data_IF_045971390471
#
_entry.id   IF_045971390471
#
_cell.length_a   1.000
_cell.length_b   1.000
_cell.length_c   1.000
_cell.angle_alpha   90.00
_cell.angle_beta   90.00
_cell.angle_gamma   90.00
#
_symmetry.space_group_name_H-M   'P 1'
#
loop_
_entity.id
_entity.type
_entity.pdbx_description
1 polymer ?
#
# COMPACT_ATOMS: atom_id res chain seq x y z
N UNK A 1 35.91 47.28 -61.00
CA UNK A 1 35.09 48.55 -60.46
C UNK A 1 34.30 48.19 -59.40
N UNK A 2 34.25 48.83 -58.13
CA UNK A 2 33.08 49.12 -56.83
C UNK A 2 32.78 47.63 -56.27
N UNK A 3 32.96 47.95 -55.17
CA UNK A 3 33.71 48.33 -53.93
C UNK A 3 33.43 47.51 -52.51
N UNK A 4 34.52 48.13 -51.82
CA UNK A 4 34.22 47.40 -50.18
C UNK A 4 33.06 47.75 -49.73
N UNK A 5 32.74 47.22 -48.45
CA UNK A 5 31.80 47.44 -46.92
C UNK A 5 30.94 46.71 -46.98
N UNK A 6 30.71 45.61 -45.82
CA UNK A 6 30.02 45.52 -45.11
C UNK A 6 30.81 44.42 -44.07
N UNK A 7 31.67 44.31 -44.05
CA UNK A 7 31.91 43.78 -42.38
C UNK A 7 31.77 44.06 -41.08
N UNK A 8 30.59 43.65 -40.70
CA UNK A 8 30.26 43.67 -38.83
C UNK A 8 28.80 43.57 -38.98
N UNK A 9 28.24 42.42 -38.19
CA UNK A 9 27.68 42.76 -37.13
C UNK A 9 27.11 41.27 -36.89
N UNK A 10 28.07 40.30 -36.54
CA UNK A 10 28.11 38.95 -35.82
C UNK A 10 27.63 39.41 -34.52
N UNK A 11 26.23 39.38 -34.10
CA UNK A 11 25.67 39.87 -32.82
C UNK A 11 25.30 38.06 -31.82
N UNK A 12 27.10 38.38 -30.84
CA UNK A 12 26.94 37.06 -30.06
C UNK A 12 25.56 36.95 -29.85
N UNK A 13 24.67 35.93 -29.84
CA UNK A 13 23.60 35.38 -29.26
C UNK A 13 24.30 34.24 -28.24
N UNK A 14 24.89 35.03 -27.38
CA UNK A 14 24.71 34.19 -25.87
C UNK A 14 23.77 33.49 -25.53
N UNK A 15 23.35 32.42 -25.94
CA UNK A 15 22.88 31.28 -25.54
C UNK A 15 22.87 31.10 -24.09
N UNK A 16 22.51 32.02 -22.97
CA UNK A 16 22.07 31.46 -21.78
C UNK A 16 21.17 30.35 -21.66
N UNK A 17 21.50 29.13 -21.36
CA UNK A 17 21.07 28.42 -21.13
C UNK A 17 20.95 27.83 -19.66
N UNK A 18 19.71 28.57 -19.15
CA UNK A 18 19.59 28.21 -18.14
C UNK A 18 18.98 26.65 -17.42
N UNK A 19 19.87 26.21 -17.35
CA UNK A 19 19.83 24.70 -16.73
C UNK A 19 19.11 24.69 -15.44
N UNK A 20 17.53 24.98 -15.70
CA UNK A 20 16.48 25.01 -14.54
C UNK A 20 16.78 23.40 -14.15
N UNK A 21 17.31 23.30 -12.77
CA UNK A 21 17.91 22.07 -12.21
C UNK A 21 16.10 21.86 -11.74
N UNK A 22 15.10 21.00 -12.03
CA UNK A 22 14.09 20.76 -11.47
C UNK A 22 14.69 19.59 -10.62
N UNK A 23 14.62 20.36 -9.14
CA UNK A 23 14.60 19.78 -8.21
C UNK A 23 12.98 19.44 -8.11
N UNK A 24 12.55 18.20 -8.75
CA UNK A 24 11.49 17.26 -8.31
C UNK A 24 11.68 17.29 -6.35
N UNK A 25 10.59 18.14 -5.86
CA UNK A 25 10.89 17.30 -4.69
C UNK A 25 10.89 16.16 -3.91
N UNK A 26 11.75 15.69 -3.83
CA UNK A 26 11.67 13.42 -3.54
C UNK A 26 10.31 13.62 -2.47
N UNK A 27 9.43 13.77 -3.08
CA UNK A 27 8.27 13.15 -2.18
C UNK A 27 8.53 11.84 -1.33
N UNK A 28 9.79 11.72 -0.34
CA UNK A 28 10.06 10.77 0.48
C UNK A 28 8.58 10.37 1.07
N UNK A 29 8.04 9.23 0.82
CA UNK A 29 6.47 9.20 0.99
C UNK A 29 6.72 8.29 2.21
N UNK A 30 6.73 9.51 3.40
CA UNK A 30 7.10 9.59 4.94
C UNK A 30 6.20 8.16 5.04
N UNK A 31 6.47 7.15 5.89
CA UNK A 31 5.72 5.91 6.32
C UNK A 31 4.62 6.20 7.35
N UNK A 32 5.06 7.25 8.66
CA UNK A 32 4.46 7.63 9.49
C UNK A 32 4.99 9.39 9.51
N UNK A 33 4.00 9.99 9.45
CA UNK A 33 4.56 11.49 9.78
C UNK A 33 4.07 12.21 11.12
N UNK A 34 5.03 12.48 12.12
CA UNK A 34 4.95 12.72 13.42
C UNK A 34 5.05 13.95 13.53
N UNK A 35 5.43 14.99 12.52
CA UNK A 35 5.64 16.19 12.42
C UNK A 35 4.77 17.14 13.05
N UNK A 36 3.18 16.98 12.61
CA UNK A 36 2.41 18.44 13.10
C UNK A 36 0.87 17.33 13.49
N UNK A 37 0.07 17.20 13.68
CA UNK A 37 -1.21 16.69 13.82
C UNK A 37 -0.96 14.99 14.38
N UNK A 38 -0.31 14.26 14.05
CA UNK A 38 0.81 13.35 14.54
C UNK A 38 1.39 13.06 15.71
N UNK A 39 2.16 14.40 15.98
CA UNK A 39 2.44 13.96 17.19
C UNK A 39 1.63 13.85 18.59
N UNK A 40 0.54 13.90 18.15
CA UNK A 40 -0.50 13.10 19.77
C UNK A 40 -0.99 12.11 19.40
N UNK A 41 -0.69 11.26 18.45
CA UNK A 41 -0.82 9.71 18.05
C UNK A 41 0.27 9.02 19.32
N UNK A 42 -0.64 7.68 19.94
CA UNK A 42 0.41 6.69 20.80
C UNK A 42 1.71 6.56 19.87
N UNK A 43 1.61 6.16 18.58
CA UNK A 43 2.61 5.43 17.39
C UNK A 43 3.55 6.02 17.59
N UNK A 44 3.53 7.55 17.77
CA UNK A 44 4.92 8.88 17.44
C UNK A 44 5.04 9.31 18.97
N UNK A 45 4.86 8.82 19.94
CA UNK A 45 5.79 8.06 21.25
C UNK A 45 7.24 8.39 21.11
N UNK A 46 8.01 8.70 22.11
CA UNK A 46 9.41 8.06 22.38
C UNK A 46 9.50 6.54 22.32
N UNK A 47 8.64 5.98 23.60
CA UNK A 47 8.97 4.76 22.67
C UNK A 47 8.74 3.82 21.68
N UNK A 48 8.16 4.33 20.56
CA UNK A 48 8.18 4.07 19.04
C UNK A 48 8.88 4.39 18.09
N UNK A 49 9.83 5.47 18.68
CA UNK A 49 10.99 6.37 18.08
C UNK A 49 11.92 5.50 17.08
N UNK A 50 12.69 4.11 17.55
CA UNK A 50 13.03 3.21 16.59
C UNK A 50 12.49 2.21 15.99
N UNK A 51 11.00 1.53 16.51
CA UNK A 51 10.14 0.61 15.86
C UNK A 51 9.76 1.80 14.14
N UNK A 52 9.49 2.85 14.62
CA UNK A 52 9.44 3.54 12.98
C UNK A 52 10.49 4.00 12.30
N UNK A 53 11.79 4.48 12.86
CA UNK A 53 12.71 4.37 12.43
C UNK A 53 12.93 3.10 11.27
N UNK A 54 13.10 2.20 12.39
CA UNK A 54 12.91 0.85 11.30
C UNK A 54 12.39 0.17 9.86
N UNK A 55 10.86 0.26 10.42
CA UNK A 55 10.04 0.67 9.91
C UNK A 55 10.25 1.59 8.26
N UNK A 56 10.66 2.65 8.50
CA UNK A 56 10.50 3.97 7.47
C UNK A 56 11.82 3.21 6.49
N UNK A 57 12.89 2.53 7.33
CA UNK A 57 14.17 2.05 6.64
C UNK A 57 13.68 0.88 5.37
N UNK A 58 12.68 -0.18 6.01
CA UNK A 58 12.25 -0.90 5.61
C UNK A 58 11.35 -0.81 4.54
N UNK A 59 10.63 0.44 4.25
CA UNK A 59 9.44 0.96 3.89
C UNK A 59 10.31 1.70 2.27
N UNK A 60 11.15 2.77 2.84
CA UNK A 60 12.30 2.68 1.59
C UNK A 60 13.11 1.40 1.05
N UNK A 61 13.55 0.97 1.64
CA UNK A 61 14.15 -0.65 0.84
C UNK A 61 13.10 -0.79 -0.28
N UNK A 62 12.12 -1.66 0.47
CA UNK A 62 10.84 -2.01 -0.45
C UNK A 62 10.38 -1.28 -1.65
N UNK A 63 10.55 0.63 -1.70
CA UNK A 63 9.94 1.55 -2.27
C UNK A 63 10.89 1.02 -3.70
N UNK A 64 12.31 1.32 -3.16
CA UNK A 64 13.68 1.03 -4.23
C UNK A 64 13.80 -0.07 -4.90
N UNK A 65 13.20 -1.01 -4.27
CA UNK A 65 13.58 -2.55 -4.70
C UNK A 65 12.20 -3.20 -5.38
N UNK A 66 10.77 -2.79 -4.89
CA UNK A 66 9.63 -3.74 -5.23
C UNK A 66 9.60 -3.59 -6.97
N UNK A 67 9.03 -4.82 -7.53
CA UNK A 67 8.44 -4.84 -8.85
C UNK A 67 6.95 -4.37 -8.88
N UNK A 68 6.42 -4.49 -7.48
CA UNK A 68 4.83 -4.52 -7.22
C UNK A 68 4.50 -2.85 -7.81
N UNK A 69 3.63 -2.25 -8.25
CA UNK A 69 3.06 -1.19 -8.37
C UNK A 69 3.79 -0.35 -6.87
N UNK A 70 4.07 1.06 -6.96
CA UNK A 70 4.39 1.71 -6.19
C UNK A 70 2.94 2.57 -5.58
N UNK A 71 2.23 2.72 -5.94
CA UNK A 71 0.67 3.23 -5.79
C UNK A 71 0.52 1.77 -4.55
N UNK A 72 0.19 0.79 -5.41
CA UNK A 72 0.08 -0.60 -4.27
C UNK A 72 0.96 -0.55 -2.37
N UNK A 73 2.03 0.09 -2.69
CA UNK A 73 3.05 -0.04 -1.72
C UNK A 73 2.31 1.57 -0.62
N UNK A 74 2.15 2.19 -1.37
CA UNK A 74 1.61 3.31 -0.49
C UNK A 74 0.38 3.76 0.08
N UNK A 75 -0.73 2.54 -1.09
CA UNK A 75 -1.78 2.65 -0.72
C UNK A 75 -2.26 1.65 0.65
N UNK A 76 -1.89 1.04 0.68
CA UNK A 76 -1.36 -0.20 1.82
C UNK A 76 -0.69 0.29 3.08
N UNK A 77 0.14 1.00 2.97
CA UNK A 77 0.99 2.16 3.86
C UNK A 77 -0.20 3.10 4.80
N UNK A 78 -0.82 3.33 3.60
CA UNK A 78 -1.68 4.31 4.46
C UNK A 78 -3.37 3.35 5.41
N UNK A 79 -3.49 2.37 4.48
CA UNK A 79 -4.37 1.80 5.64
C UNK A 79 -3.75 0.75 6.78
N UNK A 80 -2.70 0.43 6.84
CA UNK A 80 -2.01 -0.06 7.93
C UNK A 80 -1.97 1.18 9.05
N UNK A 81 -1.26 2.28 8.30
CA UNK A 81 -1.37 3.49 9.67
C UNK A 81 -2.67 3.92 10.12
N UNK A 82 -3.12 3.99 9.28
CA UNK A 82 -5.13 3.90 9.90
C UNK A 82 -5.36 2.97 11.09
N UNK A 83 -4.87 1.91 10.12
CA UNK A 83 -5.48 0.42 11.37
C UNK A 83 -4.64 0.73 12.52
N UNK A 84 -3.02 0.99 12.84
CA UNK A 84 -2.20 1.06 14.01
C UNK A 84 -2.64 2.40 14.90
N UNK A 85 -3.17 3.43 13.98
CA UNK A 85 -4.22 4.65 15.17
C UNK A 85 -5.23 3.74 15.88
N UNK A 86 -5.61 2.76 15.36
CA UNK A 86 -6.99 2.38 16.45
C UNK A 86 -6.56 2.01 17.70
N UNK A 87 -4.91 1.27 17.80
CA UNK A 87 -4.39 0.51 18.72
C UNK A 87 -4.49 1.57 19.98
N UNK A 88 -5.48 0.50 21.31
CA UNK A 88 -4.97 1.16 22.59
C UNK A 88 -4.00 0.75 23.91
N UNK A 89 -2.87 -0.57 23.11
CA UNK A 89 -2.01 -0.63 23.84
C UNK A 89 -0.57 -0.60 22.83
N UNK A 90 0.39 -0.39 24.11
CA UNK A 90 1.70 -0.31 23.41
C UNK A 90 1.77 -1.59 23.02
N UNK A 91 1.44 -2.93 23.18
CA UNK A 91 1.85 -4.35 22.55
C UNK A 91 0.51 -4.58 21.43
N UNK A 92 -0.26 -3.84 21.26
CA UNK A 92 -0.99 -3.45 19.80
C UNK A 92 0.02 -3.01 18.51
N UNK A 93 0.29 -1.82 19.46
CA UNK A 93 1.04 -1.37 18.44
C UNK A 93 2.41 -1.68 17.80
N UNK A 94 2.89 -2.33 18.44
CA UNK A 94 4.33 -2.76 18.70
C UNK A 94 3.83 -4.26 17.48
N UNK A 95 2.85 -5.00 17.84
CA UNK A 95 2.68 -5.94 17.01
C UNK A 95 2.32 -5.44 15.35
N UNK A 96 1.52 -4.15 15.36
CA UNK A 96 1.50 -3.74 14.42
C UNK A 96 2.74 -3.00 13.28
N UNK A 97 3.92 -2.51 14.04
CA UNK A 97 5.17 -2.70 13.62
C UNK A 97 5.85 -3.68 13.19
N UNK A 98 5.52 -5.37 13.71
CA UNK A 98 6.22 -6.45 13.60
C UNK A 98 5.69 -6.86 12.24
N UNK A 99 3.98 -6.76 11.60
CA UNK A 99 3.53 -7.41 10.74
C UNK A 99 3.74 -6.84 9.70
N UNK A 100 4.19 -5.33 9.84
CA UNK A 100 4.09 -4.27 8.77
C UNK A 100 5.67 -4.74 8.01
N UNK A 101 6.71 -4.86 9.32
CA UNK A 101 7.69 -5.34 8.90
C UNK A 101 7.93 -6.29 8.08
N UNK A 102 6.96 -7.48 8.24
CA UNK A 102 7.82 -8.74 7.78
C UNK A 102 6.59 -8.67 6.63
N UNK A 103 5.66 -7.80 6.18
CA UNK A 103 5.21 -7.54 4.60
C UNK A 103 5.74 -6.30 4.28
N UNK A 104 6.73 -5.63 4.49
CA UNK A 104 7.30 -4.99 3.60
C UNK A 104 8.88 -5.99 3.29
N UNK A 105 8.88 -6.87 3.76
CA UNK A 105 9.94 -7.83 3.45
C UNK A 105 9.61 -8.48 2.30
N UNK A 106 7.83 -8.71 2.50
CA UNK A 106 7.70 -9.40 0.98
C UNK A 106 7.51 -8.49 -0.48
N UNK A 107 7.48 -7.41 -0.20
CA UNK A 107 7.63 -6.56 -1.17
C UNK A 107 9.55 -5.89 -1.39
N UNK A 108 10.14 -6.51 -0.73
CA UNK A 108 11.45 -6.66 -0.88
C UNK A 108 12.18 -7.62 -1.39
N UNK A 109 11.25 -8.64 -1.33
CA UNK A 109 11.98 -10.22 -1.69
C UNK A 109 12.00 -10.17 -3.24
N UNK A 110 12.68 -11.11 -3.49
CA UNK A 110 12.66 -11.80 -4.93
C UNK A 110 11.60 -12.72 -5.46
N UNK A 111 10.67 -12.88 -3.81
CA UNK A 111 9.92 -13.88 -3.64
C UNK A 111 8.48 -13.32 -4.29
N UNK A 112 8.17 -12.33 -4.34
CA UNK A 112 7.33 -11.69 -4.60
C UNK A 112 5.91 -12.30 -5.68
N UNK A 113 6.61 -12.86 -6.75
CA UNK A 113 5.91 -13.95 -7.06
C UNK A 113 5.37 -14.84 -6.35
N UNK A 114 4.86 -15.43 -5.30
CA UNK A 114 4.67 -15.66 -4.61
C UNK A 114 3.31 -15.20 -3.65
N UNK A 115 3.13 -13.95 -4.00
CA UNK A 115 2.07 -13.25 -3.26
C UNK A 115 1.74 -12.41 -4.71
N UNK A 116 0.11 -12.75 -4.45
CA UNK A 116 -1.20 -11.45 -5.32
C UNK A 116 -1.57 -10.34 -4.61
N UNK A 117 -1.11 -9.65 -4.96
CA UNK A 117 -2.21 -8.54 -4.53
C UNK A 117 -3.75 -7.98 -4.85
N UNK A 118 -4.08 -8.14 -4.23
CA UNK A 118 -5.95 -7.86 -5.22
C UNK A 118 -6.02 -6.02 -4.00
N UNK A 119 -6.62 -5.40 -5.20
CA UNK A 119 -7.59 -3.95 -4.69
C UNK A 119 -8.67 -4.00 -5.50
N UNK A 120 -10.06 -3.32 -4.34
CA UNK A 120 -11.15 -3.46 -4.41
C UNK A 120 -11.38 -2.22 -5.83
N UNK A 121 -12.14 -2.71 -6.59
CA UNK A 121 -12.50 -1.78 -8.11
C UNK A 121 -14.13 -1.32 -7.75
N UNK A 122 -14.31 -0.24 -7.93
CA UNK A 122 -15.59 0.35 -7.87
C UNK A 122 -15.77 1.28 -9.11
N UNK A 123 -16.91 0.69 -10.01
CA UNK A 123 -16.87 1.80 -11.69
C UNK A 123 -15.71 1.96 -12.47
N UNK A 124 -15.06 0.99 -12.16
CA UNK A 124 -13.81 0.86 -12.99
C UNK A 124 -12.79 1.95 -12.48
N UNK A 125 -12.68 2.32 -11.26
CA UNK A 125 -11.61 3.07 -10.85
C UNK A 125 -11.69 1.91 -9.22
N UNK A 126 -10.32 2.18 -8.79
CA UNK A 126 -9.65 1.66 -7.12
C UNK A 126 -10.93 2.29 -6.26
N UNK A 127 -11.45 1.83 -5.51
CA UNK A 127 -12.42 2.36 -4.42
C UNK A 127 -11.80 3.13 -3.98
N UNK A 128 -12.62 4.43 -3.74
CA UNK A 128 -12.57 5.87 -2.89
C UNK A 128 -12.10 5.56 -1.86
N UNK A 129 -12.40 4.45 -0.73
CA UNK A 129 -11.99 3.82 0.55
C UNK A 129 -11.11 2.56 -0.03
N UNK A 130 -9.99 2.46 -0.18
CA UNK A 130 -9.26 1.22 -0.99
C UNK A 130 -9.58 0.31 0.26
N UNK A 131 -9.42 -1.22 -0.72
CA UNK A 131 -9.67 -2.40 0.49
C UNK A 131 -8.93 -2.99 -0.22
N UNK A 132 -7.57 -4.04 0.27
CA UNK A 132 -6.53 -4.39 -0.07
C UNK A 132 -7.43 -6.26 0.33
N UNK A 133 -6.74 -7.08 -0.22
CA UNK A 133 -6.77 -8.34 0.19
C UNK A 133 -5.44 -8.86 -0.46
N UNK A 134 -4.34 -9.72 0.14
CA UNK A 134 -3.31 -10.29 -0.33
C UNK A 134 -3.21 -11.46 -0.47
N UNK A 135 -2.96 -12.49 -1.03
CA UNK A 135 -2.88 -13.64 -1.01
C UNK A 135 -1.38 -14.53 -1.00
N UNK A 136 -1.31 -15.27 -0.02
CA UNK A 136 0.16 -15.58 0.20
C UNK A 136 0.43 -16.76 -0.03
N UNK A 137 1.09 -17.50 -0.53
CA UNK A 137 1.71 -19.06 -0.55
C UNK A 137 3.03 -19.30 0.06
N UNK A 138 2.73 -19.66 1.27
CA UNK A 138 3.61 -20.55 2.34
C UNK A 138 4.59 -21.40 2.14
N UNK A 139 3.48 -22.41 1.32
CA UNK A 139 4.12 -23.72 1.38
C UNK A 139 3.39 -24.30 -0.23
N UNK A 140 3.77 -25.54 -0.42
CA UNK A 140 2.95 -26.25 -1.61
C UNK A 140 1.65 -26.42 -1.49
N UNK A 141 1.16 -26.80 -0.31
CA UNK A 141 0.15 -26.79 0.10
C UNK A 141 -0.59 -25.81 1.56
N UNK A 142 0.06 -24.49 1.15
CA UNK A 142 -0.62 -23.65 2.20
C UNK A 142 -0.33 -22.27 2.04
N UNK A 143 -1.31 -21.44 1.90
CA UNK A 143 -1.58 -20.22 2.03
C UNK A 143 -1.94 -19.91 2.99
N UNK A 144 -1.67 -18.29 2.97
CA UNK A 144 -2.46 -17.04 3.89
C UNK A 144 -3.09 -16.36 2.88
N UNK A 145 -4.31 -15.43 3.53
CA UNK A 145 -5.20 -14.42 3.07
C UNK A 145 -5.22 -13.41 4.29
N UNK A 146 -4.53 -12.05 3.98
CA UNK A 146 -4.52 -11.47 4.85
C UNK A 146 -5.21 -9.88 3.72
N UNK A 147 -6.44 -9.13 4.49
CA UNK A 147 -6.89 -8.05 4.12
C UNK A 147 -7.05 -6.67 5.12
N UNK A 148 -7.36 -5.42 4.71
CA UNK A 148 -7.74 -4.82 5.36
C UNK A 148 -8.61 -3.71 4.62
N UNK A 149 -9.59 -3.42 5.32
CA UNK A 149 -11.03 -2.84 4.91
C UNK A 149 -11.67 -1.76 5.75
N UNK A 150 -11.88 -0.84 5.52
CA UNK A 150 -12.67 0.33 6.03
C UNK A 150 -13.91 -0.17 6.72
N UNK A 151 -14.44 -0.25 8.38
CA UNK A 151 -15.14 -0.63 9.17
C UNK A 151 -16.58 -0.56 8.65
N UNK A 152 -16.69 0.63 7.60
CA UNK A 152 -17.94 1.04 7.16
C UNK A 152 -18.18 1.41 5.81
N UNK A 153 -17.83 0.65 4.76
CA UNK A 153 -17.28 1.01 3.52
C UNK A 153 -18.25 1.92 3.25
N UNK A 154 -19.59 2.36 3.01
CA UNK A 154 -20.59 2.87 2.65
C UNK A 154 -20.60 4.71 3.12
N UNK A 155 -19.53 4.63 4.25
CA UNK A 155 -19.07 6.20 4.86
C UNK A 155 -17.78 6.98 4.49
N UNK A 156 -18.04 7.64 3.28
CA UNK A 156 -16.74 7.87 2.79
C UNK A 156 -15.59 8.93 3.81
N UNK A 157 -16.13 9.16 5.47
CA UNK A 157 -15.49 9.89 6.26
C UNK A 157 -15.28 8.71 7.25
N UNK A 158 -15.50 7.36 6.89
CA UNK A 158 -15.13 6.29 7.84
C UNK A 158 -13.54 6.32 7.91
N UNK A 159 -13.02 6.14 8.93
CA UNK A 159 -11.55 6.09 9.43
C UNK A 159 -10.77 4.85 10.02
N UNK A 160 -11.86 4.22 10.55
CA UNK A 160 -11.72 2.82 11.16
C UNK A 160 -11.27 1.70 9.99
N UNK A 161 -10.39 1.12 10.42
CA UNK A 161 -10.58 -0.20 9.37
C UNK A 161 -10.49 -1.29 10.36
N UNK A 162 -10.67 -2.42 9.82
CA UNK A 162 -10.71 -4.20 9.68
C UNK A 162 -9.67 -4.82 9.49
N UNK A 163 -9.38 -6.42 10.00
CA UNK A 163 -8.19 -6.45 9.16
C UNK A 163 -9.57 -7.54 8.86
N UNK A 164 -8.52 -8.91 7.60
CA UNK A 164 -9.00 -10.21 7.68
C UNK A 164 -7.97 -11.30 7.59
N UNK A 165 -8.05 -12.49 8.29
CA UNK A 165 -6.67 -13.12 8.22
C UNK A 165 -7.29 -14.53 8.15
N UNK A 166 -6.67 -15.11 7.38
CA UNK A 166 -6.95 -16.79 7.00
C UNK A 166 -5.77 -17.59 6.71
N UNK A 167 -6.06 -19.05 7.24
CA UNK A 167 -5.03 -19.92 6.13
C UNK A 167 -5.96 -20.54 5.68
N UNK A 168 -5.41 -21.49 4.69
CA UNK A 168 -6.25 -22.37 3.50
C UNK A 168 -5.10 -23.18 2.79
N UNK A 169 -5.75 -24.17 1.93
CA UNK A 169 -4.90 -24.45 0.97
C UNK A 169 -5.27 -23.95 -0.25
N UNK A 170 -4.92 -23.93 -1.46
CA UNK A 170 -4.79 -23.66 -2.64
C UNK A 170 -6.38 -23.93 -3.36
N UNK A 171 -6.38 -25.26 -2.93
CA UNK A 171 -7.66 -26.48 -3.43
C UNK A 171 -8.69 -25.98 -2.55
N UNK A 172 -8.87 -25.39 -1.47
CA UNK A 172 -10.24 -24.63 -0.74
C UNK A 172 -9.99 -23.17 -0.43
N UNK A 173 -8.99 -22.41 -1.35
CA UNK A 173 -8.73 -20.96 -1.15
C UNK A 173 -10.47 -20.64 -1.58
N UNK A 174 -11.57 -21.16 -2.39
CA UNK A 174 -12.62 -20.71 -2.64
C UNK A 174 -13.26 -20.23 -1.61
N UNK A 175 -13.19 -21.24 -0.07
CA UNK A 175 -14.05 -20.84 1.04
C UNK A 175 -12.93 -20.34 2.07
N UNK A 176 -13.19 -19.25 2.52
CA UNK A 176 -12.29 -18.76 4.04
C UNK A 176 -13.61 -18.05 4.47
N UNK A 177 -13.02 -18.95 5.41
CA UNK A 177 -12.88 -18.33 7.07
C UNK A 177 -12.05 -17.46 7.73
N UNK A 178 -12.37 -16.06 7.82
CA UNK A 178 -11.90 -15.07 8.55
C UNK A 178 -11.55 -15.77 10.38
N UNK A 179 -10.16 -15.83 10.41
CA UNK A 179 -10.30 -16.03 11.84
C UNK A 179 -10.15 -15.08 12.85
N UNK A 180 -10.01 -14.00 12.51
CA UNK A 180 -10.69 -12.64 13.46
C UNK A 180 -12.02 -12.63 13.97
N UNK A 181 -12.46 -12.28 12.95
CA UNK A 181 -13.83 -12.21 13.08
C UNK A 181 -15.34 -13.29 12.73
N UNK A 182 -14.86 -14.75 12.55
CA UNK A 182 -15.43 -15.37 12.22
C UNK A 182 -16.54 -15.21 10.65
N UNK A 183 -16.36 -14.55 10.08
CA UNK A 183 -16.64 -14.37 8.58
C UNK A 183 -16.23 -15.37 7.71
N UNK A 184 -18.07 -15.87 7.15
CA UNK A 184 -17.03 -16.27 5.92
C UNK A 184 -17.66 -16.29 4.59
N UNK A 185 -16.39 -16.28 3.66
CA UNK A 185 -16.47 -15.48 2.34
C UNK A 185 -16.12 -16.62 1.19
N UNK A 186 -16.63 -16.62 0.15
CA UNK A 186 -16.63 -16.96 -0.79
C UNK A 186 -15.72 -16.20 -1.99
N UNK A 187 -15.07 -16.64 -1.99
CA UNK A 187 -13.41 -16.57 -3.03
C UNK A 187 -13.46 -16.56 -4.41
N UNK A 188 -13.92 -16.37 -5.44
CA UNK A 188 -14.29 -16.51 -6.81
C UNK A 188 -12.28 -15.67 -7.44
N UNK A 189 -11.71 -16.70 -8.25
CA UNK A 189 -10.56 -16.60 -8.89
C UNK A 189 -10.59 -16.28 -9.98
N UNK A 190 -10.71 -15.27 -10.74
CA UNK A 190 -10.92 -15.45 -12.28
C UNK A 190 -9.56 -14.37 -12.73
N UNK A 191 -8.14 -15.11 -13.40
CA UNK A 191 -6.94 -14.40 -13.98
C UNK A 191 -6.70 -12.99 -12.97
N UNK A 192 -7.22 -12.34 -13.23
CA UNK A 192 -6.53 -10.82 -13.19
C UNK A 192 -8.02 -10.23 -12.11
N UNK A 193 -8.95 -10.60 -11.74
CA UNK A 193 -9.64 -10.73 -10.76
C UNK A 193 -10.28 -11.57 -9.69
N UNK A 194 -10.67 -11.02 -8.36
CA UNK A 194 -11.18 -11.44 -7.40
C UNK A 194 -12.72 -11.11 -7.44
N UNK A 195 -13.50 -11.85 -6.81
CA UNK A 195 -14.85 -11.26 -6.46
C UNK A 195 -15.09 -12.25 -5.59
N UNK A 196 -15.03 -11.40 -4.17
CA UNK A 196 -15.25 -11.64 -2.82
C UNK A 196 -17.16 -11.81 -2.38
N UNK A 197 -17.52 -12.62 -1.78
CA UNK A 197 -19.49 -12.54 -1.71
C UNK A 197 -19.08 -12.93 -0.37
N UNK A 198 -20.26 -12.64 0.36
CA UNK A 198 -20.52 -13.25 1.88
C UNK A 198 -21.83 -13.17 1.66
N UNK A 199 -22.57 -14.50 2.59
CA UNK A 199 -24.16 -14.36 2.56
C UNK A 199 -24.42 -13.55 4.31
N UNK A 200 -22.99 -13.57 5.43
CA UNK A 200 -23.01 -13.39 6.55
C UNK A 200 -23.41 -11.94 6.82
N UNK A 201 -24.38 -11.31 7.54
CA UNK A 201 -24.99 -10.45 7.83
C UNK A 201 -23.53 -9.57 8.95
N UNK A 202 -23.24 -8.12 8.90
CA UNK A 202 -22.06 -8.10 9.29
C UNK A 202 -20.62 -8.01 8.74
N UNK A 203 -20.50 -9.05 7.76
CA UNK A 203 -19.40 -9.48 6.76
C UNK A 203 -18.97 -8.79 5.49
N UNK A 204 -20.07 -7.96 5.09
CA UNK A 204 -20.09 -7.19 4.13
C UNK A 204 -18.84 -6.66 3.44
N UNK A 205 -17.87 -6.39 4.38
CA UNK A 205 -17.28 -5.38 4.51
C UNK A 205 -15.04 -5.53 3.39
N UNK A 206 -15.25 -7.02 3.49
CA UNK A 206 -14.44 -7.44 2.25
C UNK A 206 -15.13 -7.69 0.59
N UNK A 207 -16.66 -7.56 0.81
CA UNK A 207 -17.45 -8.15 -0.40
C UNK A 207 -17.10 -7.19 -1.57
N UNK A 208 -16.78 -7.85 -2.87
CA UNK A 208 -16.63 -6.58 -3.95
C UNK A 208 -16.22 -7.54 -5.26
N UNK A 209 -15.58 -6.72 -6.03
CA UNK A 209 -14.78 -6.97 -7.16
C UNK A 209 -13.28 -6.52 -6.84
N UNK A 210 -12.28 -7.55 -7.32
CA UNK A 210 -11.14 -6.81 -6.74
C UNK A 210 -10.13 -7.38 -8.27
N UNK A 211 -9.32 -6.44 -8.49
CA UNK A 211 -8.37 -6.72 -9.42
C UNK A 211 -6.71 -6.52 -9.04
N UNK A 212 -6.47 -7.83 -9.53
CA UNK A 212 -5.18 -8.40 -9.32
C UNK A 212 -3.97 -7.04 -9.73
N UNK A 213 -3.26 -6.61 -8.72
CA UNK A 213 -2.09 -5.95 -8.66
C UNK A 213 -0.95 -6.45 -9.25
N UNK A 214 -0.40 -6.75 -10.45
CA UNK A 214 1.17 -7.47 -10.70
C UNK A 214 2.02 -6.57 -10.80
#
# INVERSE_FOLDING_TARGET
MLSNTDMNQLKRLSFVVTLSCLCSPLVFAESIDCSNTGAKLKICSKTFSESRKQLNNKYLSAYLVTDAPLQLLQDTQKLWSKHTQQCKSNTCIQQQFDLRTDDLNFYASLKQTLTQHYLKFENGHIAAQPVHIQVHQLAKDKIKIEGIAYRNPNNRKETQTISLMAYSSPEQKSEILDNEHNCKYQFNFQKALLNVKTQQKGCERFSGIYRLYD
#
